data_IF_743875192336
#
_entry.id   IF_743875192336
#
_cell.length_a   1.000
_cell.length_b   1.000
_cell.length_c   1.000
_cell.angle_alpha   90.00
_cell.angle_beta   90.00
_cell.angle_gamma   90.00
#
_symmetry.space_group_name_H-M   'P 1'
#
loop_
_entity.id
_entity.type
_entity.pdbx_description
1 polymer ?
#
# COMPACT_ATOMS: atom_id res chain seq x y z
N UNK A 1 4.30 0.57 9.51
CA UNK A 1 3.72 0.98 7.95
C UNK A 1 4.16 0.33 6.67
N UNK A 2 3.17 -0.42 6.09
CA UNK A 2 3.67 -0.77 4.98
C UNK A 2 3.63 0.53 3.41
N UNK A 3 4.56 0.79 2.54
CA UNK A 3 4.31 1.37 1.34
C UNK A 3 5.76 0.74 0.63
N UNK A 4 5.68 1.85 -0.57
CA UNK A 4 5.92 0.86 -2.08
C UNK A 4 7.70 1.42 -1.55
N UNK A 5 8.67 0.47 -2.41
CA UNK A 5 9.94 1.06 -2.52
C UNK A 5 9.71 2.78 -3.27
N UNK A 6 8.75 3.03 -3.69
CA UNK A 6 9.01 4.52 -3.95
C UNK A 6 9.32 5.61 -2.81
N UNK A 7 8.72 4.88 -1.43
CA UNK A 7 8.98 5.66 -0.44
C UNK A 7 10.27 5.57 0.40
N UNK A 8 11.19 4.43 0.11
CA UNK A 8 12.15 4.24 0.59
C UNK A 8 13.27 5.27 0.98
N UNK A 9 13.27 6.45 0.65
CA UNK A 9 14.16 7.59 0.83
C UNK A 9 14.39 7.83 2.30
N UNK A 10 15.60 8.79 2.81
CA UNK A 10 16.03 8.68 4.12
C UNK A 10 15.08 9.34 5.09
N UNK A 11 14.24 10.56 4.02
CA UNK A 11 13.69 11.77 4.83
C UNK A 11 12.54 11.25 5.45
N UNK A 12 11.90 10.45 4.68
CA UNK A 12 10.50 9.41 5.19
C UNK A 12 10.87 8.13 6.07
N UNK A 13 12.00 7.70 6.23
CA UNK A 13 12.48 6.84 7.08
C UNK A 13 12.84 7.68 8.62
N UNK A 14 13.79 8.66 8.30
CA UNK A 14 14.08 9.47 9.77
C UNK A 14 12.59 10.15 10.52
N UNK A 15 11.30 10.31 9.10
CA UNK A 15 9.96 10.42 9.88
C UNK A 15 9.47 9.98 10.68
N UNK A 16 9.69 8.68 9.82
CA UNK A 16 8.78 7.60 10.79
C UNK A 16 9.29 7.16 11.88
N UNK A 17 10.69 6.95 12.02
CA UNK A 17 11.32 7.23 13.46
C UNK A 17 11.27 7.79 13.99
N UNK A 18 11.17 9.28 13.67
CA UNK A 18 10.73 10.59 15.17
C UNK A 18 9.14 10.25 15.35
N UNK A 19 8.41 9.37 14.70
CA UNK A 19 7.22 9.27 15.14
C UNK A 19 6.48 7.77 15.80
N UNK A 20 8.51 6.98 16.18
CA UNK A 20 7.89 5.49 16.45
C UNK A 20 7.11 4.70 15.89
N UNK A 21 6.98 4.69 14.75
CA UNK A 21 6.45 3.77 14.12
C UNK A 21 7.23 3.00 13.05
N UNK A 22 7.12 1.70 13.15
CA UNK A 22 7.86 0.48 12.73
C UNK A 22 7.52 0.95 11.01
N UNK A 23 8.44 0.94 10.09
CA UNK A 23 8.61 1.20 8.38
C UNK A 23 8.76 -0.12 7.51
N UNK A 24 8.05 -0.66 7.27
CA UNK A 24 8.36 -2.02 6.37
C UNK A 24 7.84 -1.77 4.79
N UNK A 25 8.93 -0.83 4.47
CA UNK A 25 9.22 -0.21 3.25
C UNK A 25 10.49 -1.01 2.65
N UNK A 26 10.39 -1.69 1.37
CA UNK A 26 11.99 -2.54 0.63
C UNK A 26 12.88 -1.03 0.76
N UNK A 27 13.97 -1.11 0.64
CA UNK A 27 14.97 -0.22 -0.32
C UNK A 27 14.96 -0.44 -2.09
N UNK A 28 15.52 0.94 -2.11
CA UNK A 28 15.71 0.64 -3.90
C UNK A 28 17.37 -0.34 -4.06
N UNK A 29 16.99 -0.76 -5.54
CA UNK A 29 18.52 -1.52 -5.42
C UNK A 29 19.41 -0.90 -5.64
N UNK A 30 19.67 0.51 -6.36
CA UNK A 30 20.72 1.47 -6.39
C UNK A 30 21.18 1.59 -4.92
N UNK A 31 19.68 2.11 -4.10
CA UNK A 31 20.45 2.75 -2.65
C UNK A 31 21.34 1.39 -2.21
N UNK A 32 20.81 0.15 -2.03
CA UNK A 32 21.32 -0.86 -1.45
C UNK A 32 22.98 -0.99 -2.01
N UNK A 33 23.05 -1.09 -3.77
CA UNK A 33 24.35 -0.53 -4.01
C UNK A 33 25.38 0.60 -3.53
N UNK A 34 24.77 1.34 -3.22
CA UNK A 34 25.52 2.55 -2.75
C UNK A 34 26.28 2.43 -1.69
N UNK A 35 25.21 2.10 -0.82
CA UNK A 35 25.56 1.41 0.50
C UNK A 35 26.83 0.07 0.61
N UNK A 36 26.26 -0.94 -0.12
CA UNK A 36 27.55 -1.22 0.24
C UNK A 36 28.49 -1.35 -0.44
N UNK A 37 28.70 -0.22 -1.44
CA UNK A 37 30.40 0.01 -2.49
C UNK A 37 30.62 1.47 -1.23
N UNK A 38 30.03 1.51 -0.26
CA UNK A 38 30.65 2.44 0.66
C UNK A 38 30.92 1.65 1.86
N UNK A 39 30.91 0.11 1.93
CA UNK A 39 31.80 -0.53 2.66
C UNK A 39 31.52 -0.64 4.31
N UNK A 40 31.75 -0.19 5.25
CA UNK A 40 31.46 0.09 6.66
C UNK A 40 31.19 1.54 6.75
N UNK A 41 31.26 2.34 5.73
CA UNK A 41 30.64 3.41 6.18
C UNK A 41 29.28 3.58 6.31
N UNK A 42 28.82 2.48 5.18
CA UNK A 42 27.55 2.48 4.52
C UNK A 42 26.39 2.33 5.71
N UNK A 43 26.68 1.47 6.36
CA UNK A 43 25.74 1.49 7.57
C UNK A 43 24.85 0.06 7.61
N UNK A 44 24.12 -0.08 8.31
CA UNK A 44 23.22 -1.14 8.26
C UNK A 44 21.72 -0.82 7.67
N UNK A 45 21.58 -2.01 7.31
CA UNK A 45 20.28 -2.34 6.29
C UNK A 45 19.24 -2.01 6.82
N UNK A 46 18.17 -0.92 7.00
CA UNK A 46 16.62 -0.38 7.30
C UNK A 46 15.82 -1.94 7.40
N UNK A 47 15.48 -2.54 8.46
CA UNK A 47 14.33 -3.26 9.30
C UNK A 47 13.22 -3.34 7.68
N UNK A 48 13.22 -4.61 7.52
CA UNK A 48 12.18 -4.75 6.16
C UNK A 48 11.47 -6.37 6.77
N UNK A 49 9.97 -6.21 7.19
CA UNK A 49 9.35 -7.49 7.86
C UNK A 49 8.87 -7.63 5.72
N UNK A 50 9.00 -8.99 5.42
CA UNK A 50 8.74 -9.64 4.08
C UNK A 50 7.62 -10.30 4.13
N UNK A 51 7.40 -10.75 5.43
CA UNK A 51 5.80 -11.77 5.87
C UNK A 51 4.76 -10.89 5.55
N UNK A 52 4.66 -9.54 6.53
CA UNK A 52 3.98 -8.30 6.68
C UNK A 52 3.74 -7.97 5.28
N UNK A 53 5.04 -7.39 4.11
CA UNK A 53 4.80 -7.02 2.96
C UNK A 53 4.03 -7.66 1.96
N UNK A 54 3.45 -8.96 2.58
CA UNK A 54 2.91 -10.19 1.37
C UNK A 54 1.39 -9.05 1.05
N UNK A 55 1.01 -8.62 2.25
CA UNK A 55 -0.44 -8.22 2.61
C UNK A 55 -0.67 -6.94 1.47
N UNK A 56 0.44 -6.64 1.04
CA UNK A 56 0.32 -5.12 0.04
C UNK A 56 -0.43 -5.91 -1.30
N UNK A 57 -0.63 -7.20 -1.64
CA UNK A 57 -1.28 -7.57 -2.86
C UNK A 57 -2.81 -7.57 -2.52
N UNK A 58 -3.27 -7.74 -1.46
CA UNK A 58 -4.47 -7.56 -1.12
C UNK A 58 -4.99 -5.92 -1.13
N UNK A 59 -4.14 -4.92 -1.18
CA UNK A 59 -4.59 -3.36 -1.25
C UNK A 59 -4.31 -3.37 -2.65
N UNK A 60 -3.28 -3.74 -3.50
CA UNK A 60 -3.07 -3.47 -4.86
C UNK A 60 -4.20 -4.03 -5.95
N UNK A 61 -4.80 -5.53 -5.53
CA UNK A 61 -6.02 -5.85 -5.67
C UNK A 61 -7.20 -5.27 -5.47
N UNK A 62 -7.23 -4.54 -4.74
CA UNK A 62 -8.82 -3.59 -4.25
C UNK A 62 -8.29 -2.83 -4.83
N UNK A 63 -7.25 -1.53 -5.43
CA UNK A 63 -7.16 -1.06 -6.30
C UNK A 63 -7.13 -1.13 -7.85
N UNK A 64 -6.50 -2.34 -8.09
CA UNK A 64 -7.32 -2.47 -9.48
C UNK A 64 -8.50 -2.84 -9.64
N UNK A 65 -9.40 -3.96 -8.77
CA UNK A 65 -10.53 -3.96 -9.18
C UNK A 65 -10.89 -2.58 -9.03
N UNK A 66 -10.88 -1.58 -8.61
CA UNK A 66 -11.35 -0.48 -8.34
C UNK A 66 -10.82 0.62 -9.60
N UNK A 67 -10.12 0.17 -10.26
CA UNK A 67 -9.45 0.72 -12.09
C UNK A 67 -10.32 -0.15 -12.62
N UNK A 68 -10.95 -1.35 -12.33
CA UNK A 68 -12.24 -1.74 -13.35
C UNK A 68 -13.08 -0.82 -13.67
N UNK A 69 -13.18 0.42 -12.80
CA UNK A 69 -14.58 1.19 -12.97
C UNK A 69 -13.80 2.43 -13.80
N UNK A 70 -14.13 2.92 -14.74
CA UNK A 70 -13.74 4.05 -16.16
C UNK A 70 -14.09 5.82 -15.33
N UNK A 71 -14.96 5.75 -14.37
CA UNK A 71 -14.56 6.90 -13.46
C UNK A 71 -14.10 6.82 -12.83
N UNK A 72 -13.76 5.91 -11.94
CA UNK A 72 -11.95 5.83 -10.91
C UNK A 72 -10.75 6.33 -11.73
N UNK A 73 -11.06 4.93 -12.64
CA UNK A 73 -9.26 5.00 -13.13
C UNK A 73 -8.89 6.53 -14.67
N UNK A 74 -9.78 7.22 -14.80
CA UNK A 74 -9.95 8.36 -15.46
C UNK A 74 -9.39 9.60 -14.38
N UNK A 75 -10.16 9.34 -13.23
CA UNK A 75 -10.64 10.43 -12.51
C UNK A 75 -10.22 11.96 -12.63
N UNK A 76 -11.51 12.23 -13.96
CA UNK A 76 -11.40 13.69 -14.37
C UNK A 76 -12.51 14.61 -13.28
N UNK A 77 -13.00 14.08 -12.02
CA UNK A 77 -13.87 15.07 -11.22
C UNK A 77 -12.85 16.17 -10.89
N UNK A 78 -13.03 17.25 -10.91
CA UNK A 78 -12.28 18.89 -10.74
C UNK A 78 -12.55 18.61 -9.11
N UNK A 79 -13.89 17.92 -8.63
CA UNK A 79 -13.73 18.17 -6.63
C UNK A 79 -13.65 17.31 -6.17
N UNK A 80 -13.39 17.20 -5.14
CA UNK A 80 -12.55 15.79 -4.15
C UNK A 80 -13.31 15.08 -3.77
N UNK A 81 -14.57 15.58 -3.27
CA UNK A 81 -16.20 15.28 -2.63
C UNK A 81 -16.42 14.35 -3.92
N UNK A 82 -16.47 14.74 -5.20
CA UNK A 82 -17.00 13.88 -6.29
C UNK A 82 -16.37 12.68 -6.44
N UNK A 83 -14.74 12.85 -6.59
CA UNK A 83 -14.50 11.65 -6.47
C UNK A 83 -14.67 10.90 -5.85
N UNK A 84 -14.29 10.86 -4.37
CA UNK A 84 -14.58 9.90 -3.42
C UNK A 84 -15.85 10.13 -3.29
N UNK A 85 -16.83 9.74 -3.71
CA UNK A 85 -18.04 9.95 -3.96
C UNK A 85 -18.58 8.40 -5.32
N UNK A 86 -17.47 8.86 -6.06
CA UNK A 86 -17.26 7.92 -7.33
C UNK A 86 -16.67 6.39 -7.21
N UNK A 87 -15.54 6.91 -5.52
CA UNK A 87 -15.13 6.02 -4.97
C UNK A 87 -16.13 4.92 -4.28
N UNK A 88 -16.73 5.76 -3.60
CA UNK A 88 -17.38 5.12 -2.59
C UNK A 88 -18.38 4.26 -3.03
N UNK A 89 -19.04 4.45 -4.50
CA UNK A 89 -19.91 3.87 -5.14
C UNK A 89 -19.85 2.70 -5.43
N UNK A 90 -18.02 2.70 -6.20
CA UNK A 90 -17.49 1.52 -7.02
C UNK A 90 -17.49 0.42 -5.79
N UNK A 91 -16.78 0.77 -4.26
CA UNK A 91 -16.72 0.21 -3.53
C UNK A 91 -17.62 -0.46 -2.95
N UNK A 92 -18.68 -0.39 -3.01
CA UNK A 92 -20.36 -0.70 -2.67
C UNK A 92 -20.40 -2.25 -3.94
N UNK A 93 -20.48 -1.24 -4.79
CA UNK A 93 -20.72 -2.48 -6.18
C UNK A 93 -19.69 -3.56 -6.19
N UNK A 94 -18.26 -3.36 -5.97
CA UNK A 94 -17.59 -4.54 -5.46
C UNK A 94 -17.89 -5.49 -4.79
N UNK A 95 -17.85 -4.63 -3.40
CA UNK A 95 -18.82 -5.43 -2.10
C UNK A 95 -19.81 -6.47 -2.22
N UNK A 96 -20.89 -5.90 -3.13
CA UNK A 96 -22.06 -6.79 -3.62
C UNK A 96 -22.06 -7.64 -4.42
N UNK A 97 -20.66 -7.50 -5.18
CA UNK A 97 -20.84 -8.31 -6.19
C UNK A 97 -20.29 -10.16 -5.58
N UNK A 98 -19.51 -9.46 -4.37
CA UNK A 98 -19.18 -10.87 -3.55
C UNK A 98 -20.04 -10.40 -2.43
N UNK A 99 -20.80 -11.06 -2.23
CA UNK A 99 -22.34 -11.26 -1.00
C UNK A 99 -21.43 -12.37 -0.19
N UNK A 100 -20.73 -11.92 1.29
CA UNK A 100 -20.43 -13.05 1.58
C UNK A 100 -20.73 -14.45 1.36
N UNK A 101 -20.52 -15.40 0.99
CA UNK A 101 -20.95 -16.58 1.10
C UNK A 101 -21.36 -16.84 2.07
N UNK A 102 -22.60 -17.03 2.88
CA UNK A 102 -23.20 -17.10 4.12
C UNK A 102 -21.62 -18.03 4.99
N UNK A 103 -21.57 -17.82 6.10
CA UNK A 103 -20.55 -18.93 6.96
C UNK A 103 -22.07 -19.57 6.89
N UNK A 104 -21.98 -21.33 7.09
CA UNK A 104 -22.84 -21.78 7.29
C UNK A 104 -23.20 -21.83 8.84
N UNK A 105 -22.43 -20.96 9.87
CA UNK A 105 -22.23 -21.30 11.36
C UNK A 105 -23.56 -20.93 11.98
N UNK A 106 -24.03 -20.23 11.49
CA UNK A 106 -25.37 -19.77 12.36
C UNK A 106 -26.48 -20.43 11.53
N UNK A 107 -26.63 -22.09 12.72
CA UNK A 107 -27.45 -22.57 13.15
C UNK A 107 -27.78 -22.76 14.47
N UNK A 108 -29.05 -22.49 15.02
CA UNK A 108 -29.16 -21.89 16.57
C UNK A 108 -29.18 -23.25 17.18
#
# INVERSE_FOLDING_TARGET
MLADKAYSNRKIRVELRRRRIMATIPEKTDQQKARAAKGSAGGRPPAFDAEAYKERNSVERAINKLKDFRAVAMRTDKREFVFRGTIAVASIKIWLRHPAKQDPGDTP
#
